data_IF_817309001383
#
_entry.id   IF_817309001383
#
_cell.length_a   1.000
_cell.length_b   1.000
_cell.length_c   1.000
_cell.angle_alpha   90.00
_cell.angle_beta   90.00
_cell.angle_gamma   90.00
#
_symmetry.space_group_name_H-M   'P 1'
#
loop_
_entity.id
_entity.type
_entity.pdbx_description
1 polymer ?
#
# COMPACT_ATOMS: atom_id res chain seq x y z
N UNK A 1 -8.51 0.68 -8.80
CA UNK A 1 -9.29 0.17 -7.44
C UNK A 1 -8.71 1.42 -6.05
N UNK A 2 -10.29 1.59 -5.88
CA UNK A 2 -10.20 2.37 -4.73
C UNK A 2 -9.17 2.10 -3.58
N UNK A 3 -8.95 0.60 -3.04
CA UNK A 3 -7.94 0.47 -2.14
C UNK A 3 -6.49 0.36 -2.63
N UNK A 4 -6.38 0.43 -3.45
CA UNK A 4 -5.10 0.54 -4.19
C UNK A 4 -4.85 2.03 -4.22
N UNK A 5 -5.48 3.06 -4.17
CA UNK A 5 -5.24 4.48 -4.29
C UNK A 5 -4.68 5.20 -2.93
N UNK A 6 -5.34 4.16 -1.98
CA UNK A 6 -5.36 4.62 -0.16
C UNK A 6 -4.10 3.64 0.27
N UNK A 7 -3.83 2.60 -0.34
CA UNK A 7 -2.60 1.70 -0.38
C UNK A 7 -1.13 2.73 -0.69
N UNK A 8 -1.43 3.15 -1.93
CA UNK A 8 -0.41 4.11 -2.29
C UNK A 8 -0.11 5.69 -1.77
N UNK A 9 -0.81 6.20 -0.95
CA UNK A 9 -0.89 7.20 -0.04
C UNK A 9 -0.73 6.98 1.35
N UNK A 10 -0.69 5.37 1.82
CA UNK A 10 -0.37 5.31 3.08
C UNK A 10 0.60 4.35 2.77
N UNK A 11 1.07 3.98 2.06
CA UNK A 11 2.75 3.54 1.80
C UNK A 11 3.27 4.29 0.95
N UNK A 12 2.76 5.60 0.83
CA UNK A 12 3.96 6.13 0.73
C UNK A 12 5.42 6.07 1.20
N UNK A 13 6.32 6.56 0.49
CA UNK A 13 7.68 6.46 1.06
C UNK A 13 8.39 8.16 1.05
N UNK A 14 8.35 8.90 0.15
CA UNK A 14 8.15 10.12 -0.25
C UNK A 14 8.56 10.94 0.67
N UNK A 15 9.03 12.44 1.02
CA UNK A 15 9.08 13.15 2.11
C UNK A 15 7.62 13.65 2.66
N UNK A 16 7.15 14.16 4.01
CA UNK A 16 5.90 14.34 4.35
C UNK A 16 5.47 13.06 4.55
N UNK A 17 5.77 11.71 4.21
CA UNK A 17 4.93 10.27 4.11
C UNK A 17 4.96 10.19 5.46
N UNK A 18 3.94 9.01 6.36
CA UNK A 18 3.43 8.43 7.46
C UNK A 18 5.20 7.87 7.90
N UNK A 19 5.51 7.15 6.76
CA UNK A 19 6.82 6.84 6.90
C UNK A 19 8.01 7.32 7.10
N UNK A 20 8.00 8.34 6.36
CA UNK A 20 9.40 9.75 6.51
C UNK A 20 9.30 10.09 7.59
N UNK A 21 7.98 10.39 8.49
CA UNK A 21 7.63 10.91 9.67
C UNK A 21 8.03 10.03 11.05
N UNK A 22 7.73 8.63 10.89
CA UNK A 22 8.12 7.44 11.83
C UNK A 22 9.71 7.16 11.63
N UNK A 23 10.11 7.43 10.18
CA UNK A 23 11.59 6.89 10.16
C UNK A 23 12.48 8.31 11.16
N UNK A 24 12.24 9.36 10.45
CA UNK A 24 12.76 10.56 11.72
C UNK A 24 12.86 10.31 13.00
N UNK A 25 11.45 9.76 13.86
CA UNK A 25 11.47 9.80 15.07
C UNK A 25 12.09 8.24 15.70
N UNK A 26 12.72 7.27 14.90
CA UNK A 26 13.17 6.25 14.57
C UNK A 26 12.75 5.37 15.31
N UNK A 27 11.07 5.32 14.65
CA UNK A 27 10.27 4.49 15.25
C UNK A 27 10.07 3.37 14.05
N UNK A 28 9.75 3.49 12.99
CA UNK A 28 9.76 2.36 12.18
C UNK A 28 10.95 2.57 10.72
N UNK A 29 11.09 1.15 10.48
CA UNK A 29 12.17 1.27 9.31
C UNK A 29 11.43 0.83 7.93
N UNK A 30 10.02 0.35 8.29
CA UNK A 30 9.01 -0.20 6.43
C UNK A 30 7.35 0.00 7.13
N UNK A 31 6.95 0.83 6.11
CA UNK A 31 5.72 0.41 6.21
C UNK A 31 4.62 0.10 4.77
N UNK A 32 4.17 -0.82 4.78
CA UNK A 32 3.11 -1.07 3.93
C UNK A 32 1.44 -1.53 3.95
N UNK A 33 0.93 -0.72 2.90
CA UNK A 33 -0.73 -0.92 3.35
C UNK A 33 -1.29 -1.52 1.94
N UNK A 34 -2.46 -2.75 1.65
CA UNK A 34 -2.85 -2.67 0.72
C UNK A 34 -3.87 -3.97 1.23
N UNK A 35 -4.93 -4.55 -0.12
CA UNK A 35 -5.49 -5.77 0.11
C UNK A 35 -4.61 -6.66 -0.27
N UNK A 36 -4.17 -7.78 0.47
CA UNK A 36 -3.74 -8.83 0.17
C UNK A 36 -4.73 -10.00 -1.07
N UNK A 37 -3.94 -9.68 -1.91
CA UNK A 37 -4.76 -11.16 -3.35
C UNK A 37 -4.68 -12.23 -3.05
N UNK A 38 -3.84 -12.97 -1.78
CA UNK A 38 -3.60 -13.81 -1.64
C UNK A 38 -4.31 -14.40 -0.42
N UNK A 39 -4.89 -15.59 -0.54
CA UNK A 39 -5.80 -16.31 0.84
C UNK A 39 -6.73 -15.84 1.02
N UNK A 40 -6.95 -15.79 2.40
CA UNK A 40 -8.43 -14.69 2.74
C UNK A 40 -8.38 -13.42 2.62
N UNK A 41 -7.80 -12.70 2.51
CA UNK A 41 -7.22 -11.91 2.57
C UNK A 41 -8.26 -10.97 1.09
N UNK A 42 -8.25 -11.64 0.40
CA UNK A 42 -9.42 -11.29 -0.35
C UNK A 42 -10.11 -12.24 -1.27
N UNK A 43 -11.40 -12.02 -0.81
CA UNK A 43 -12.42 -12.97 -1.66
C UNK A 43 -13.65 -12.80 -2.23
N UNK A 44 -14.58 -13.68 -2.95
CA UNK A 44 -15.88 -13.13 -3.38
C UNK A 44 -16.76 -12.30 -2.27
N UNK A 45 -16.68 -12.50 -1.27
CA UNK A 45 -17.42 -12.12 0.00
C UNK A 45 -16.66 -10.74 0.50
N UNK A 46 -15.59 -10.68 1.06
CA UNK A 46 -14.92 -9.39 1.63
C UNK A 46 -13.07 -9.81 1.03
N UNK A 47 -12.88 -8.15 1.67
CA UNK A 47 -11.59 -7.58 1.09
C UNK A 47 -11.21 -7.05 2.32
N UNK A 48 -9.79 -7.54 2.53
CA UNK A 48 -9.06 -6.86 3.92
C UNK A 48 -8.15 -5.76 3.75
N UNK A 49 -8.22 -4.50 4.28
CA UNK A 49 -6.87 -3.95 4.46
C UNK A 49 -6.07 -3.58 5.35
N UNK A 50 -5.28 -3.90 5.05
CA UNK A 50 -4.21 -3.80 6.04
C UNK A 50 -3.00 -3.00 6.10
N UNK A 51 -2.75 -2.38 7.32
CA UNK A 51 -1.47 -1.56 7.44
C UNK A 51 -0.24 -2.19 8.07
N UNK A 52 0.68 -2.72 7.26
CA UNK A 52 2.05 -3.38 8.56
C UNK A 52 2.84 -2.56 8.48
N UNK A 53 3.16 -2.16 9.75
CA UNK A 53 4.62 -1.53 9.92
C UNK A 53 5.55 -2.32 10.73
N UNK A 54 6.77 -2.11 10.12
CA UNK A 54 8.08 -2.89 10.70
C UNK A 54 8.75 -2.05 11.76
N UNK A 55 8.75 -2.35 12.84
CA UNK A 55 8.86 -1.48 13.87
C UNK A 55 10.45 -1.61 14.07
N UNK A 56 11.27 -0.38 14.95
CA UNK A 56 12.53 -0.56 15.45
C UNK A 56 12.42 -1.06 16.64
N UNK A 57 13.63 -1.11 17.52
CA UNK A 57 13.61 -1.50 19.00
C UNK A 57 13.07 -0.39 19.65
N UNK A 58 12.98 0.77 19.63
CA UNK A 58 12.26 2.18 20.00
C UNK A 58 11.15 1.80 19.92
N UNK A 59 10.30 2.05 18.50
CA UNK A 59 9.34 2.13 18.09
C UNK A 59 8.30 0.86 18.65
N UNK A 60 9.39 -0.51 19.21
CA UNK A 60 8.57 -1.67 19.78
C UNK A 60 8.02 -0.65 21.36
N UNK A 61 8.96 -0.74 21.87
CA UNK A 61 8.95 0.12 23.21
C UNK A 61 7.59 0.85 23.30
N UNK A 62 7.59 2.03 22.06
CA UNK A 62 6.83 2.93 21.79
C UNK A 62 5.72 2.19 21.03
N UNK A 63 5.45 0.97 20.73
CA UNK A 63 3.97 1.16 19.76
C UNK A 63 2.89 2.02 19.87
N UNK A 64 2.30 2.22 20.82
CA UNK A 64 0.91 2.60 20.57
C UNK A 64 1.48 4.77 20.57
N UNK A 65 2.59 4.47 20.29
CA UNK A 65 3.33 6.04 19.48
C UNK A 65 2.58 5.90 18.35
N UNK A 66 3.64 5.03 17.63
CA UNK A 66 2.86 4.40 15.93
C UNK A 66 1.70 4.60 16.21
N UNK A 67 0.66 3.45 17.14
CA UNK A 67 -0.94 3.73 16.21
C UNK A 67 -1.80 4.85 16.38
N UNK A 68 -1.47 5.67 17.11
CA UNK A 68 -1.76 7.25 16.95
C UNK A 68 -1.37 7.35 16.04
N UNK A 69 -0.26 8.14 15.54
CA UNK A 69 0.63 8.43 14.22
C UNK A 69 -0.12 7.75 12.88
N UNK A 70 -0.30 6.55 12.95
CA UNK A 70 -0.91 6.03 11.77
C UNK A 70 -2.72 6.05 11.92
N UNK A 71 -3.20 6.43 12.88
CA UNK A 71 -4.52 7.20 13.26
C UNK A 71 -4.72 8.61 12.38
N UNK A 72 -3.79 9.34 13.26
CA UNK A 72 -3.70 10.72 13.02
C UNK A 72 -3.69 11.03 11.38
N UNK A 73 -2.85 9.78 10.34
CA UNK A 73 -2.64 10.40 9.10
C UNK A 73 -4.07 9.78 8.65
N UNK A 74 -4.49 8.52 8.98
CA UNK A 74 -6.09 8.53 8.62
C UNK A 74 -6.89 9.96 8.95
N UNK A 75 -7.29 9.86 9.49
CA UNK A 75 -8.07 11.18 10.25
C UNK A 75 -7.48 12.49 9.03
N UNK A 76 -6.26 13.08 8.98
CA UNK A 76 -5.79 13.51 7.67
C UNK A 76 -6.04 13.63 6.32
N UNK A 77 -5.98 12.17 6.09
CA UNK A 77 -6.94 11.56 4.90
C UNK A 77 -8.08 11.62 4.56
N UNK A 78 -9.22 11.39 5.97
CA UNK A 78 -10.33 11.87 5.83
C UNK A 78 -10.90 13.00 6.12
N UNK A 79 -10.22 13.98 6.49
CA UNK A 79 -10.47 15.86 6.66
C UNK A 79 -10.33 16.53 4.88
N UNK A 80 -9.23 15.05 4.40
CA UNK A 80 -9.29 16.04 3.18
C UNK A 80 -10.49 15.81 2.11
N UNK A 81 -11.44 14.80 2.42
CA UNK A 81 -12.53 14.41 2.11
C UNK A 81 -12.70 13.78 0.46
N UNK A 82 -11.56 14.03 -0.46
CA UNK A 82 -11.19 13.21 -1.90
C UNK A 82 -9.67 13.72 -2.20
N UNK A 83 -9.32 12.18 -2.29
CA UNK A 83 -8.14 12.54 -3.34
C UNK A 83 -8.07 13.00 -3.86
N UNK A 84 -7.15 14.14 -4.37
CA UNK A 84 -7.28 14.75 -5.50
C UNK A 84 -7.02 13.74 -6.77
N UNK A 85 -6.77 14.25 -8.25
CA UNK A 85 -7.59 13.42 -9.19
C UNK A 85 -6.06 13.34 -9.65
N UNK A 86 -5.00 14.41 -9.63
CA UNK A 86 -3.61 14.01 -10.19
C UNK A 86 -2.99 12.90 -9.52
N UNK A 87 -3.18 12.02 -8.45
CA UNK A 87 -2.78 10.97 -6.98
C UNK A 87 -3.12 10.05 -8.67
N UNK A 88 -4.53 10.16 -8.64
CA UNK A 88 -5.17 8.77 -9.66
C UNK A 88 -4.13 8.62 -10.84
N UNK A 89 -4.17 10.09 -11.45
CA UNK A 89 -3.25 10.01 -12.77
C UNK A 89 -1.72 9.33 -13.02
N UNK A 90 -1.27 10.14 -11.49
CA UNK A 90 -0.01 9.03 -10.96
C UNK A 90 0.38 7.95 -11.44
N UNK A 91 -0.65 7.33 -10.62
CA UNK A 91 -0.61 5.89 -10.47
C UNK A 91 -0.75 5.26 -11.64
N UNK A 92 -2.17 5.87 -12.37
CA UNK A 92 -2.47 5.00 -14.03
C UNK A 92 -1.00 5.04 -14.80
N UNK A 93 -0.14 6.30 -15.03
CA UNK A 93 1.18 6.55 -15.93
C UNK A 93 1.76 5.15 -14.98
N UNK A 94 1.81 5.27 -13.96
CA UNK A 94 3.37 4.40 -13.44
C UNK A 94 2.89 3.01 -14.29
N UNK A 95 1.59 2.74 -13.69
CA UNK A 95 1.13 0.96 -13.86
C UNK A 95 1.07 0.66 -15.30
N UNK A 96 0.91 1.99 -16.52
CA UNK A 96 0.85 1.78 -18.26
C UNK A 96 2.81 1.59 -17.95
N UNK A 97 3.24 2.56 -17.63
CA UNK A 97 4.73 2.24 -17.57
C UNK A 97 5.22 0.50 -17.31
N UNK A 98 5.00 0.39 -16.27
CA UNK A 98 4.88 -1.04 -15.88
C UNK A 98 4.38 -2.15 -16.68
N UNK A 99 3.44 -1.97 -17.01
CA UNK A 99 2.83 -2.83 -18.26
C UNK A 99 3.72 -2.61 -19.88
N UNK A 100 4.01 -1.37 -20.14
CA UNK A 100 4.79 -1.23 -21.66
C UNK A 100 5.84 -1.93 -21.38
N UNK A 101 6.49 -1.77 -20.86
CA UNK A 101 8.12 -2.14 -20.57
C UNK A 101 8.18 -3.32 -19.70
N UNK A 102 7.25 -4.04 -19.45
CA UNK A 102 7.47 -5.44 -18.88
C UNK A 102 8.33 -6.47 -19.26
N UNK A 103 9.38 -6.80 -18.70
CA UNK A 103 10.34 -8.17 -18.67
C UNK A 103 9.66 -9.44 -19.20
N UNK A 104 10.77 -10.02 -20.31
CA UNK A 104 9.97 -11.43 -20.41
C UNK A 104 10.42 -11.95 -18.93
N UNK A 105 9.14 -13.14 -18.28
CA UNK A 105 9.20 -13.46 -17.15
C UNK A 105 9.12 -15.07 -17.26
N UNK A 106 9.54 -16.26 -17.08
CA UNK A 106 9.38 -17.74 -17.22
C UNK A 106 7.98 -18.27 -17.94
N UNK A 107 7.83 -18.67 -19.45
CA UNK A 107 6.81 -19.11 -19.82
C UNK A 107 5.38 -19.88 -18.84
N UNK A 108 6.50 -20.65 -18.24
CA UNK A 108 5.45 -21.33 -17.16
C UNK A 108 4.55 -20.15 -16.40
N UNK A 109 5.26 -19.25 -15.59
CA UNK A 109 4.38 -18.35 -14.46
C UNK A 109 3.65 -17.61 -15.36
N UNK A 110 3.95 -17.52 -16.42
CA UNK A 110 2.97 -16.82 -16.98
C UNK A 110 1.62 -17.56 -17.07
N UNK A 111 2.10 -18.66 -17.93
CA UNK A 111 0.75 -18.91 -18.43
C UNK A 111 -0.17 -19.36 -17.37
N UNK A 112 0.36 -19.67 -15.96
CA UNK A 112 -0.26 -20.00 -14.49
C UNK A 112 -1.16 -18.77 -13.90
N UNK A 113 -0.47 -17.76 -14.03
CA UNK A 113 -0.93 -16.14 -13.73
C UNK A 113 -1.92 -15.46 -14.61
N UNK A 114 -1.90 -16.27 -16.05
CA UNK A 114 -3.03 -15.59 -17.49
C UNK A 114 -4.17 -16.33 -16.39
N UNK A 115 -3.98 -17.79 -16.35
CA UNK A 115 -5.08 -19.03 -16.33
C UNK A 115 -5.89 -18.43 -15.14
N UNK A 116 -4.95 -17.93 -13.88
CA UNK A 116 -5.62 -17.49 -12.98
C UNK A 116 -6.39 -16.03 -12.80
N UNK A 117 -5.45 -15.41 -13.58
CA UNK A 117 -6.62 -14.09 -14.10
C UNK A 117 -8.19 -14.27 -14.49
N UNK A 118 -7.73 -15.37 -15.63
CA UNK A 118 -9.02 -15.50 -16.31
C UNK A 118 -10.27 -16.16 -15.77
N UNK A 119 -10.20 -16.65 -14.40
CA UNK A 119 -11.03 -17.35 -13.69
C UNK A 119 -12.29 -16.87 -13.59
N UNK A 120 -13.62 -16.93 -13.30
CA UNK A 120 -14.59 -16.00 -13.13
C UNK A 120 -14.97 -15.20 -12.26
#
# INVERSE_FOLDING_TARGET
KPANTLGHLIGHEGSGSLLSFLRSKGLATDLSAGVSEEGYGSNSICSVFDICVTLSTRGLALWKEVVVHVMEYLDMLRRLGSIPDWVYDEIRQVSNMQYRFIEERDPSTTADDLSSSMLP
#
